data_IF_458654775870
#
_entry.id   IF_458654775870
#
_cell.length_a   1.000
_cell.length_b   1.000
_cell.length_c   1.000
_cell.angle_alpha   90.00
_cell.angle_beta   90.00
_cell.angle_gamma   90.00
#
_symmetry.space_group_name_H-M   'P 1'
#
loop_
_entity.id
_entity.type
_entity.pdbx_description
1 polymer ?
#
# COMPACT_ATOMS: atom_id res chain seq x y z
N UNK A 1 -3.31 -3.39 25.14
CA UNK A 1 -1.93 -3.79 24.96
C UNK A 1 -1.06 -2.91 25.66
N UNK A 2 -0.22 -2.78 26.76
CA UNK A 2 0.69 -1.80 26.84
C UNK A 2 2.08 -2.05 26.26
N UNK A 3 2.05 -0.44 26.38
CA UNK A 3 3.40 -0.21 25.46
C UNK A 3 4.78 0.07 26.22
N UNK A 4 5.15 -1.26 26.44
CA UNK A 4 6.64 -1.73 27.05
C UNK A 4 7.52 -0.96 26.27
N UNK A 5 8.34 0.14 27.08
CA UNK A 5 9.77 1.21 26.06
C UNK A 5 10.35 0.06 26.91
N UNK A 6 11.40 0.33 25.86
CA UNK A 6 13.03 -0.58 25.81
C UNK A 6 13.15 -1.31 27.21
N UNK A 7 12.91 -2.29 27.14
CA UNK A 7 12.55 -2.93 28.12
C UNK A 7 13.62 -4.02 28.70
N UNK A 8 14.48 -4.72 28.83
CA UNK A 8 15.55 -5.79 28.63
C UNK A 8 14.81 -6.70 30.17
N UNK A 9 14.29 -7.85 29.80
CA UNK A 9 13.90 -8.89 31.04
C UNK A 9 14.79 -10.20 31.13
N UNK A 10 14.71 -10.83 32.43
CA UNK A 10 15.86 -11.83 32.77
C UNK A 10 14.68 -12.62 33.61
N UNK A 11 14.82 -14.28 32.60
CA UNK A 11 13.93 -14.80 33.27
C UNK A 11 15.12 -16.10 33.76
N UNK A 12 14.78 -17.02 33.91
CA UNK A 12 15.33 -17.82 35.24
C UNK A 12 14.55 -19.41 35.31
N UNK A 13 15.21 -20.47 34.47
CA UNK A 13 13.97 -21.91 34.27
C UNK A 13 14.79 -23.20 34.88
N UNK A 14 14.05 -23.51 35.20
CA UNK A 14 14.78 -24.85 36.59
C UNK A 14 14.67 -26.10 35.11
N UNK A 15 15.48 -27.30 35.01
CA UNK A 15 15.60 -28.22 34.37
C UNK A 15 14.04 -29.13 33.27
N UNK A 16 12.94 -28.37 34.60
CA UNK A 16 11.95 -28.95 34.03
C UNK A 16 10.90 -27.56 32.98
N UNK A 17 11.67 -26.53 32.80
CA UNK A 17 11.47 -25.31 32.30
C UNK A 17 10.78 -24.97 32.99
N UNK A 18 10.47 -24.53 33.87
CA UNK A 18 9.57 -23.62 35.31
C UNK A 18 9.91 -22.78 35.30
N UNK A 19 9.61 -21.59 35.27
CA UNK A 19 10.18 -20.18 35.33
C UNK A 19 10.25 -20.08 37.14
N UNK A 20 11.56 -20.00 37.81
CA UNK A 20 12.16 -19.85 38.77
C UNK A 20 12.06 -18.37 39.19
N UNK A 21 12.51 -17.46 38.29
CA UNK A 21 12.46 -15.92 37.93
C UNK A 21 12.30 -15.31 37.13
N UNK A 22 11.48 -14.11 37.44
CA UNK A 22 11.36 -13.39 36.48
C UNK A 22 11.23 -11.36 36.50
N UNK A 23 11.77 -10.88 36.00
CA UNK A 23 12.72 -9.46 36.17
C UNK A 23 11.17 -8.71 36.41
N UNK A 24 10.31 -8.92 35.23
CA UNK A 24 8.86 -8.06 35.93
C UNK A 24 8.00 -9.17 36.82
N UNK A 25 8.12 -8.79 37.73
CA UNK A 25 6.57 -9.69 38.30
C UNK A 25 5.18 -9.58 37.96
N UNK A 26 4.65 -10.45 37.39
CA UNK A 26 3.79 -11.18 36.50
C UNK A 26 3.69 -12.36 36.01
N UNK A 27 2.78 -13.29 37.10
CA UNK A 27 2.47 -14.79 36.73
C UNK A 27 1.85 -15.03 35.34
N UNK A 28 1.41 -14.39 34.77
CA UNK A 28 0.43 -14.22 33.61
C UNK A 28 1.28 -13.87 32.02
N UNK A 29 2.05 -13.34 31.45
CA UNK A 29 3.05 -12.89 30.22
C UNK A 29 3.63 -14.22 29.99
N UNK A 30 4.34 -14.73 31.54
CA UNK A 30 5.68 -15.59 31.59
C UNK A 30 5.76 -16.82 30.74
N UNK A 31 4.55 -17.73 30.71
CA UNK A 31 4.44 -18.98 29.97
C UNK A 31 3.86 -18.43 28.36
N UNK A 32 3.65 -17.78 27.89
CA UNK A 32 2.87 -17.26 26.65
C UNK A 32 4.02 -16.67 25.60
N UNK A 33 4.78 -16.10 26.42
CA UNK A 33 6.16 -15.58 26.09
C UNK A 33 7.02 -16.55 25.35
N UNK A 34 7.32 -18.05 26.78
CA UNK A 34 8.13 -18.77 26.50
C UNK A 34 7.52 -19.65 24.89
N UNK A 35 6.59 -19.45 24.78
CA UNK A 35 5.69 -20.76 23.61
C UNK A 35 5.92 -20.02 22.53
N UNK A 36 5.55 -18.34 22.56
CA UNK A 36 5.31 -17.61 21.82
C UNK A 36 7.23 -17.46 20.99
N UNK A 37 8.17 -16.86 21.92
CA UNK A 37 9.42 -17.12 21.53
C UNK A 37 10.16 -18.18 21.08
N UNK A 38 9.35 -19.88 21.44
CA UNK A 38 9.87 -20.77 21.21
C UNK A 38 11.47 -21.28 22.96
N UNK A 39 11.72 -20.52 23.70
CA UNK A 39 12.70 -20.96 24.05
C UNK A 39 12.97 -22.13 24.60
N UNK A 40 11.70 -22.74 24.49
CA UNK A 40 12.19 -24.19 24.90
C UNK A 40 12.66 -25.50 24.13
N UNK A 41 12.23 -24.63 22.69
CA UNK A 41 13.05 -25.51 21.27
C UNK A 41 14.68 -24.83 21.54
N UNK A 42 14.79 -23.90 21.69
CA UNK A 42 16.34 -23.12 21.31
C UNK A 42 17.27 -23.50 22.45
N UNK A 43 16.49 -24.03 23.77
CA UNK A 43 17.36 -24.60 24.91
C UNK A 43 17.86 -26.16 24.94
N UNK A 44 16.44 -26.38 24.00
CA UNK A 44 16.72 -28.31 23.27
C UNK A 44 17.80 -28.36 22.00
N UNK A 45 18.00 -27.11 21.41
CA UNK A 45 19.01 -27.35 20.26
C UNK A 45 20.21 -26.72 20.68
N UNK A 46 20.46 -26.50 22.03
CA UNK A 46 21.74 -26.19 22.73
C UNK A 46 22.20 -24.95 21.94
N UNK A 47 21.50 -24.07 21.10
CA UNK A 47 22.15 -22.82 20.61
C UNK A 47 22.36 -21.89 21.27
N UNK A 48 23.84 -21.70 21.79
CA UNK A 48 24.95 -21.18 22.61
C UNK A 48 24.89 -19.16 21.95
N UNK A 49 24.25 -18.95 21.17
CA UNK A 49 24.65 -17.57 20.61
C UNK A 49 22.83 -16.88 20.73
N UNK A 50 23.14 -15.77 20.59
CA UNK A 50 21.80 -14.75 20.31
C UNK A 50 21.12 -15.10 19.36
N UNK A 51 20.09 -15.49 19.49
CA UNK A 51 18.70 -15.74 19.03
C UNK A 51 18.02 -14.21 18.55
N UNK A 52 18.10 -14.38 17.75
CA UNK A 52 16.48 -13.37 16.63
C UNK A 52 15.56 -13.71 16.93
N UNK A 53 14.40 -13.89 17.99
CA UNK A 53 13.44 -14.30 17.21
C UNK A 53 11.29 -12.76 17.35
N UNK A 54 11.50 -12.63 16.43
CA UNK A 54 10.54 -11.53 15.94
C UNK A 54 11.26 -10.25 16.17
N UNK A 55 11.19 -9.80 17.52
CA UNK A 55 11.17 -7.82 17.99
C UNK A 55 12.46 -8.30 19.03
N UNK A 56 12.84 -9.43 19.17
CA UNK A 56 13.68 -9.82 20.85
C UNK A 56 14.98 -10.23 20.20
N UNK A 57 15.84 -10.10 21.10
CA UNK A 57 17.41 -10.81 21.21
C UNK A 57 17.29 -11.44 22.19
N UNK A 58 17.21 -12.59 22.21
CA UNK A 58 17.09 -13.85 23.50
C UNK A 58 18.54 -14.48 23.57
N UNK A 59 19.35 -14.25 24.72
CA UNK A 59 20.64 -14.85 25.14
C UNK A 59 20.18 -15.60 25.71
N UNK A 60 20.65 -17.01 26.33
CA UNK A 60 20.31 -18.33 26.99
C UNK A 60 21.88 -18.97 27.52
N UNK A 61 21.84 -18.99 28.77
CA UNK A 61 22.76 -19.65 29.28
C UNK A 61 22.67 -20.51 30.49
N UNK A 62 23.14 -21.69 29.73
CA UNK A 62 23.49 -22.67 31.12
C UNK A 62 24.07 -23.19 32.17
N UNK A 63 23.77 -23.05 33.54
CA UNK A 63 24.36 -23.06 34.36
C UNK A 63 24.25 -24.54 35.28
N UNK A 64 24.74 -24.79 36.56
CA UNK A 64 24.34 -25.98 37.07
C UNK A 64 24.59 -25.72 38.56
N UNK A 65 23.53 -25.56 39.12
CA UNK A 65 23.40 -25.39 40.80
C UNK A 65 22.71 -26.90 41.28
N UNK A 66 23.37 -26.89 42.58
CA UNK A 66 23.00 -28.63 43.09
C UNK A 66 23.24 -29.62 41.99
N UNK A 67 23.48 -29.59 41.04
CA UNK A 67 23.64 -30.88 40.52
C UNK A 67 22.61 -30.87 39.30
N UNK A 68 21.51 -29.67 39.29
CA UNK A 68 20.67 -29.71 38.41
C UNK A 68 20.66 -28.48 37.42
N UNK A 69 20.54 -28.28 36.10
CA UNK A 69 20.64 -27.69 35.23
C UNK A 69 19.43 -25.96 35.16
N UNK A 70 20.33 -25.00 35.38
CA UNK A 70 19.82 -23.94 35.00
C UNK A 70 19.52 -23.30 34.06
N UNK A 71 18.44 -22.38 33.76
CA UNK A 71 18.59 -21.48 32.29
C UNK A 71 18.64 -20.33 32.76
N UNK A 72 19.34 -18.95 32.22
CA UNK A 72 19.57 -18.07 32.52
C UNK A 72 19.06 -17.06 31.17
N UNK A 73 18.19 -16.45 31.27
CA UNK A 73 17.04 -16.13 29.58
C UNK A 73 17.39 -14.82 29.96
N UNK A 74 18.14 -14.04 28.82
CA UNK A 74 18.05 -12.14 28.29
C UNK A 74 17.22 -11.96 27.89
N UNK A 75 16.24 -11.14 27.86
CA UNK A 75 15.38 -10.96 26.31
C UNK A 75 15.47 -9.47 26.40
N UNK A 76 15.82 -9.06 25.23
CA UNK A 76 15.92 -7.69 24.71
C UNK A 76 14.96 -7.56 23.14
N UNK A 77 14.36 -6.01 23.92
CA UNK A 77 13.21 -5.75 23.00
C UNK A 77 14.19 -4.71 21.85
N UNK A 78 14.20 -5.24 20.17
CA UNK A 78 15.19 -4.61 19.30
C UNK A 78 14.09 -3.11 18.86
N UNK A 79 13.49 -2.43 19.55
CA UNK A 79 12.36 -1.57 19.12
C UNK A 79 13.61 -0.83 18.01
N UNK A 80 14.45 -0.51 18.27
CA UNK A 80 15.50 0.18 17.88
C UNK A 80 15.39 0.21 16.08
N UNK A 81 15.41 -1.07 15.95
CA UNK A 81 15.72 -2.19 14.45
C UNK A 81 14.17 -2.08 13.77
N UNK A 82 12.83 -2.25 14.71
CA UNK A 82 11.25 -2.39 14.38
C UNK A 82 10.86 -0.84 13.55
N UNK A 83 11.62 0.42 14.51
CA UNK A 83 10.93 2.05 14.25
C UNK A 83 11.96 2.25 12.85
N UNK A 84 13.62 1.76 12.91
CA UNK A 84 14.43 2.00 11.86
C UNK A 84 13.44 1.69 10.56
N UNK A 85 12.98 0.34 10.36
CA UNK A 85 12.71 -0.81 9.56
C UNK A 85 11.02 0.01 8.99
N UNK A 86 10.53 0.31 10.31
CA UNK A 86 8.82 1.22 9.91
C UNK A 86 9.07 1.67 9.10
N UNK A 87 9.87 3.27 9.57
CA UNK A 87 10.48 4.54 8.67
C UNK A 87 11.14 4.09 7.56
N UNK A 88 11.70 3.21 7.06
CA UNK A 88 12.67 2.46 6.41
C UNK A 88 11.20 1.84 4.87
N UNK A 89 10.35 1.44 5.62
CA UNK A 89 8.86 0.87 4.57
C UNK A 89 7.74 1.70 4.89
N UNK A 90 7.72 2.80 5.51
CA UNK A 90 6.14 3.64 5.65
C UNK A 90 6.56 4.69 4.69
N UNK A 91 5.90 5.39 3.95
CA UNK A 91 5.71 6.83 3.11
C UNK A 91 4.87 7.48 4.75
N UNK A 92 5.85 8.83 4.48
CA UNK A 92 6.20 9.69 5.61
C UNK A 92 4.24 10.18 5.64
N UNK A 93 4.03 10.34 4.44
CA UNK A 93 2.76 11.63 4.28
C UNK A 93 1.35 10.82 4.61
N UNK A 94 1.69 9.44 4.18
CA UNK A 94 0.47 8.87 4.01
C UNK A 94 0.03 7.44 5.12
N UNK A 95 1.57 7.39 6.03
CA UNK A 95 1.53 5.81 6.32
C UNK A 95 1.26 4.57 5.96
N UNK A 96 1.05 4.61 4.27
CA UNK A 96 1.21 3.41 4.04
C UNK A 96 2.07 2.73 3.88
N UNK A 97 2.67 1.57 3.30
CA UNK A 97 4.00 0.99 2.76
C UNK A 97 4.47 1.91 1.71
N UNK A 98 5.66 2.06 1.51
CA UNK A 98 6.56 2.64 0.35
C UNK A 98 6.69 1.65 -0.88
N UNK A 99 7.48 2.67 -1.73
CA UNK A 99 8.12 1.66 -2.59
C UNK A 99 9.06 0.86 -2.52
N UNK A 100 9.76 1.43 -1.67
CA UNK A 100 11.02 0.13 -1.12
C UNK A 100 10.23 -1.09 -0.24
N UNK A 101 9.26 -0.91 0.59
CA UNK A 101 8.50 -2.13 0.91
C UNK A 101 8.31 -3.36 -0.39
N UNK A 102 7.56 -2.34 -1.24
CA UNK A 102 6.84 -3.54 -2.69
C UNK A 102 8.05 -4.04 -2.88
N UNK A 103 9.50 -3.72 -3.06
CA UNK A 103 10.47 -3.91 -3.82
C UNK A 103 11.36 -5.09 -2.89
N UNK A 104 11.09 -4.73 -1.45
CA UNK A 104 11.89 -6.16 -1.06
C UNK A 104 10.67 -7.01 -0.84
N UNK A 105 9.28 -6.64 -0.54
CA UNK A 105 8.60 -7.53 -0.26
C UNK A 105 8.34 -8.79 -1.88
N UNK A 106 8.33 -8.03 -3.35
CA UNK A 106 8.60 -9.16 -4.29
C UNK A 106 9.72 -9.77 -4.37
N UNK A 107 10.92 -9.52 -3.79
CA UNK A 107 12.10 -10.46 -3.98
C UNK A 107 12.52 -10.98 -2.75
N UNK A 108 10.96 -11.16 -2.00
CA UNK A 108 10.80 -12.39 -0.67
C UNK A 108 12.10 -12.00 0.36
N UNK A 109 12.71 -10.60 0.54
CA UNK A 109 13.16 -10.67 1.77
C UNK A 109 12.47 -10.17 2.89
N UNK A 110 11.24 -9.96 2.70
CA UNK A 110 10.15 -9.48 3.53
C UNK A 110 9.80 -11.18 4.00
N UNK A 111 10.37 -11.77 5.71
CA UNK A 111 9.33 -12.97 5.36
C UNK A 111 8.29 -13.07 6.72
N UNK A 112 8.08 -11.55 6.83
CA UNK A 112 6.55 -11.30 7.28
C UNK A 112 5.66 -11.76 6.54
N UNK A 113 5.84 -11.63 5.21
CA UNK A 113 4.01 -11.74 4.83
C UNK A 113 5.19 -12.79 3.13
N UNK A 114 4.03 -13.39 3.03
CA UNK A 114 4.33 -14.61 1.68
C UNK A 114 3.50 -13.83 0.15
N UNK A 115 4.01 -13.33 -0.82
CA UNK A 115 3.10 -13.26 -1.89
C UNK A 115 2.05 -14.59 -2.19
N UNK A 116 1.67 -15.09 -2.01
CA UNK A 116 1.16 -16.59 -1.76
C UNK A 116 0.34 -16.02 -1.14
N UNK A 117 0.47 -15.33 -0.43
CA UNK A 117 -1.14 -15.03 1.15
C UNK A 117 -2.23 -14.50 0.18
N UNK A 118 -1.58 -13.60 -0.46
CA UNK A 118 -2.94 -12.98 -1.26
C UNK A 118 -3.03 -13.29 -2.81
N UNK A 119 -4.35 -12.88 -3.25
CA UNK A 119 -5.31 -13.53 -3.98
C UNK A 119 -5.94 -12.53 -4.95
N UNK A 120 -5.42 -11.10 -4.68
CA UNK A 120 -5.71 -9.70 -5.67
C UNK A 120 -4.67 -8.83 -5.59
N UNK A 121 -4.44 -8.03 -6.34
CA UNK A 121 -3.57 -6.42 -6.68
C UNK A 121 -4.64 -5.45 -7.22
N UNK A 122 -4.40 -4.29 -6.58
CA UNK A 122 -5.62 -3.23 -7.24
C UNK A 122 -4.34 -2.77 -7.53
N UNK A 123 -4.40 -1.26 -8.48
CA UNK A 123 -3.49 -0.01 -9.53
C UNK A 123 -4.18 0.69 -8.99
N UNK A 124 -3.91 1.95 -8.34
CA UNK A 124 -5.00 3.51 -8.45
C UNK A 124 -3.64 4.27 -8.83
N UNK A 125 -4.30 5.27 -9.15
CA UNK A 125 -3.33 6.00 -10.07
C UNK A 125 -4.49 7.50 -9.75
N UNK A 126 -3.65 8.46 -9.17
CA UNK A 126 -4.90 10.13 -9.14
C UNK A 126 -5.09 10.48 -10.05
N UNK A 127 -6.18 11.06 -11.05
CA UNK A 127 -6.67 11.76 -12.25
C UNK A 127 -5.84 12.94 -11.90
N UNK A 128 -5.12 13.58 -12.72
CA UNK A 128 -4.94 14.90 -12.43
C UNK A 128 -4.10 15.57 -10.89
N UNK A 129 -3.40 14.97 -10.28
CA UNK A 129 -2.40 14.93 -9.12
C UNK A 129 -2.23 16.84 -9.45
N UNK A 130 -0.81 16.20 -10.68
CA UNK A 130 -0.29 17.95 -11.32
C UNK A 130 -0.94 18.79 -11.58
N UNK A 131 -1.87 18.93 -11.82
CA UNK A 131 -3.16 20.23 -12.33
C UNK A 131 -3.10 20.38 -10.92
N UNK A 132 -3.52 19.95 -9.70
CA UNK A 132 -4.15 20.45 -8.48
C UNK A 132 -2.50 21.03 -8.15
N UNK A 133 -1.71 20.43 -8.01
CA UNK A 133 -0.55 20.81 -7.76
C UNK A 133 -0.09 22.77 -8.21
N UNK A 134 -0.63 22.38 -9.70
CA UNK A 134 -0.01 23.89 -10.16
C UNK A 134 -1.11 24.68 -9.84
N UNK A 135 -2.20 24.43 -9.52
CA UNK A 135 -3.33 25.64 -9.89
C UNK A 135 -4.10 25.53 -8.29
N UNK A 136 -3.55 24.72 -7.27
CA UNK A 136 -4.06 24.91 -5.68
C UNK A 136 -3.13 24.44 -5.06
N UNK A 137 -1.41 24.60 -5.50
CA UNK A 137 -0.29 24.07 -5.11
C UNK A 137 0.17 22.97 -3.94
N UNK A 138 1.51 22.57 -3.59
CA UNK A 138 1.90 20.92 -3.37
C UNK A 138 0.89 21.04 -1.94
N UNK A 139 0.31 21.78 -0.84
CA UNK A 139 -0.59 21.27 0.25
C UNK A 139 -1.63 21.11 -0.25
N UNK A 140 -2.81 21.17 -1.31
CA UNK A 140 -3.64 20.74 -1.72
C UNK A 140 -3.44 19.46 -1.91
N UNK A 141 -2.38 19.03 -3.33
CA UNK A 141 -1.83 17.68 -3.41
C UNK A 141 -1.56 17.21 -2.35
N UNK A 142 -0.83 17.50 -1.64
CA UNK A 142 -0.50 16.65 0.02
C UNK A 142 -1.92 16.33 0.73
N UNK A 143 -3.02 17.29 1.01
CA UNK A 143 -4.19 17.17 1.06
C UNK A 143 -4.97 15.75 0.42
N UNK A 144 -4.92 16.12 -1.22
CA UNK A 144 -5.34 14.68 -1.71
C UNK A 144 -4.62 13.37 -1.78
N UNK A 145 -3.50 13.15 -1.80
CA UNK A 145 -3.14 12.12 -1.29
C UNK A 145 -2.91 11.65 -0.11
N UNK A 146 -3.40 12.29 0.68
CA UNK A 146 -4.09 12.13 2.71
C UNK A 146 -5.56 11.31 2.33
N UNK A 147 -6.16 12.10 1.97
CA UNK A 147 -7.37 11.75 1.45
C UNK A 147 -7.83 10.32 0.98
N UNK A 148 -6.59 10.07 -0.53
CA UNK A 148 -6.76 8.78 -0.80
C UNK A 148 -6.38 7.71 0.11
N UNK A 149 -5.24 7.70 0.54
CA UNK A 149 -4.65 6.69 1.65
C UNK A 149 -5.24 6.59 2.85
N UNK A 150 -6.23 8.11 3.35
CA UNK A 150 -6.97 7.27 4.53
C UNK A 150 -8.42 6.33 3.90
N UNK A 151 -8.97 6.82 2.71
CA UNK A 151 -9.87 6.05 2.54
C UNK A 151 -9.28 4.36 1.96
N UNK A 152 -8.24 4.27 1.53
CA UNK A 152 -7.83 3.52 1.09
C UNK A 152 -7.59 2.37 2.16
N UNK A 153 -6.76 2.77 3.53
CA UNK A 153 -7.11 2.33 4.58
C UNK A 153 -8.03 2.27 5.25
N UNK A 154 -9.35 2.95 5.49
CA UNK A 154 -10.20 2.46 5.79
C UNK A 154 -11.15 1.48 5.62
N UNK A 155 -10.79 0.87 4.00
CA UNK A 155 -11.40 -0.54 3.34
C UNK A 155 -10.50 -1.18 3.43
N UNK A 156 -9.26 -1.25 3.83
CA UNK A 156 -8.67 -2.54 4.31
C UNK A 156 -8.93 -3.38 5.04
N UNK A 157 -8.69 -4.70 5.27
CA UNK A 157 -8.59 -5.80 6.21
C UNK A 157 -7.48 -5.72 6.97
N UNK A 158 -7.13 -6.33 8.01
CA UNK A 158 -6.16 -6.83 8.52
C UNK A 158 -5.07 -7.33 7.92
N UNK A 159 -5.26 -8.22 6.94
CA UNK A 159 -4.69 -9.01 6.26
C UNK A 159 -4.10 -8.66 4.55
N UNK A 160 -4.88 -7.71 4.55
CA UNK A 160 -4.57 -6.66 3.08
C UNK A 160 -3.31 -5.60 3.31
N UNK A 161 -2.77 -5.07 2.18
CA UNK A 161 -1.77 -4.66 2.30
C UNK A 161 -1.75 -3.32 1.23
N UNK A 162 -1.59 -1.59 1.70
CA UNK A 162 -1.86 -0.74 1.45
C UNK A 162 -0.63 -0.07 0.96
N UNK A 163 -0.37 -0.03 -0.25
CA UNK A 163 1.30 0.73 -0.44
C UNK A 163 0.98 2.13 -1.55
N UNK A 164 1.48 3.03 -0.88
CA UNK A 164 2.03 4.15 -2.08
C UNK A 164 3.61 4.35 -2.86
N UNK A 165 2.90 3.48 -3.94
CA UNK A 165 4.32 3.42 -4.98
C UNK A 165 4.92 4.50 -5.97
N UNK A 166 4.22 4.99 -5.79
CA UNK A 166 4.96 6.56 -6.58
C UNK A 166 3.67 8.05 -6.07
N UNK A 167 4.43 8.89 -6.67
CA UNK A 167 3.90 9.99 -6.37
C UNK A 167 2.41 10.11 -6.28
N UNK A 168 1.50 9.62 -6.99
CA UNK A 168 0.33 9.36 -7.17
C UNK A 168 -0.32 7.78 -7.18
N UNK A 169 0.54 7.31 -7.35
CA UNK A 169 0.24 5.87 -7.95
C UNK A 169 0.00 5.54 -6.41
N UNK A 170 -1.04 4.55 -6.06
CA UNK A 170 -0.98 3.39 -5.00
C UNK A 170 -1.32 1.60 -5.47
N UNK A 171 -1.25 0.66 -4.60
CA UNK A 171 -1.41 -0.58 -5.14
C UNK A 171 -2.19 -1.03 -3.46
N UNK A 172 -2.72 -2.13 -3.56
CA UNK A 172 -3.42 -3.01 -2.62
C UNK A 172 -3.63 -4.12 -2.90
N UNK A 173 -2.68 -5.09 -2.28
CA UNK A 173 -2.22 -6.32 -1.61
C UNK A 173 -3.60 -7.12 -1.42
N UNK A 174 -4.34 -7.64 -1.60
CA UNK A 174 -5.96 -8.14 -0.67
C UNK A 174 -5.95 -9.70 -0.92
N UNK A 175 -5.78 -10.47 0.14
CA UNK A 175 -6.72 -11.97 0.40
C UNK A 175 -8.46 -12.05 -0.40
N UNK A 176 -8.68 -11.24 -0.71
CA UNK A 176 -10.05 -11.35 -1.24
C UNK A 176 -10.15 -12.02 -2.31
N UNK A 177 -11.20 -12.65 -2.98
CA UNK A 177 -11.69 -13.12 -3.96
C UNK A 177 -11.94 -11.99 -5.13
N UNK A 178 -12.15 -12.20 -6.02
CA UNK A 178 -12.65 -11.45 -7.20
C UNK A 178 -13.85 -10.68 -7.05
N UNK A 179 -14.92 -10.74 -6.49
CA UNK A 179 -15.86 -10.53 -5.98
C UNK A 179 -16.09 -9.55 -5.04
N UNK A 180 -15.48 -9.86 -4.19
CA UNK A 180 -14.81 -8.86 -3.05
C UNK A 180 -13.92 -7.46 -3.59
N UNK A 181 -13.05 -7.68 -4.59
CA UNK A 181 -12.14 -7.12 -4.98
C UNK A 181 -12.87 -6.05 -6.00
N UNK A 182 -13.91 -6.17 -6.72
CA UNK A 182 -14.84 -5.34 -7.29
C UNK A 182 -15.84 -4.41 -6.23
N UNK A 183 -16.37 -4.90 -5.18
CA UNK A 183 -16.81 -4.80 -4.38
C UNK A 183 -16.13 -3.21 -3.61
N UNK A 184 -14.90 -3.95 -3.35
CA UNK A 184 -13.67 -2.78 -2.54
C UNK A 184 -12.87 -1.43 -3.49
N UNK A 185 -13.24 -2.11 -4.70
CA UNK A 185 -12.90 -1.23 -5.67
C UNK A 185 -13.68 0.01 -6.06
N UNK A 186 -15.15 -0.38 -5.52
CA UNK A 186 -16.40 0.51 -5.84
C UNK A 186 -16.49 1.47 -4.41
N UNK A 187 -16.23 0.52 -3.62
CA UNK A 187 -16.05 1.38 -2.04
C UNK A 187 -15.19 2.71 -1.90
N UNK A 188 -14.24 2.37 -2.90
CA UNK A 188 -12.97 3.26 -2.65
C UNK A 188 -13.47 4.49 -3.76
N UNK A 189 -13.92 3.81 -4.73
CA UNK A 189 -14.55 4.80 -6.00
C UNK A 189 -15.55 5.99 -5.50
N UNK A 190 -16.67 5.04 -4.66
CA UNK A 190 -17.62 5.81 -4.30
C UNK A 190 -17.20 6.89 -3.32
N UNK A 191 -16.76 6.67 -2.12
CA UNK A 191 -16.00 8.05 -0.96
C UNK A 191 -15.46 8.38 -1.59
N UNK A 192 -14.11 8.59 -2.63
CA UNK A 192 -13.71 8.99 -3.33
C UNK A 192 -14.17 10.24 -4.18
N UNK A 193 -14.93 9.70 -4.61
CA UNK A 193 -15.86 10.74 -5.89
C UNK A 193 -16.16 11.74 -4.62
N UNK A 194 -17.15 11.34 -3.56
CA UNK A 194 -17.95 12.60 -2.59
C UNK A 194 -16.73 13.08 -2.13
N UNK A 195 -15.50 13.25 -2.33
CA UNK A 195 -14.68 13.87 -1.95
C UNK A 195 -13.83 15.06 -3.32
N UNK A 196 -14.43 14.46 -4.27
CA UNK A 196 -14.39 15.06 -5.66
C UNK A 196 -12.98 14.60 -6.14
N UNK A 197 -12.65 13.51 -5.47
CA UNK A 197 -11.10 13.07 -6.19
C UNK A 197 -10.90 12.17 -7.35
N UNK A 198 -10.76 12.15 -7.96
CA UNK A 198 -10.87 11.21 -9.53
C UNK A 198 -9.93 10.35 -9.93
N UNK A 199 -10.24 8.99 -9.81
CA UNK A 199 -8.78 8.25 -9.81
C UNK A 199 -8.84 7.09 -10.83
N UNK A 200 -7.99 6.59 -11.37
CA UNK A 200 -8.01 5.51 -12.27
C UNK A 200 -7.43 4.05 -11.55
N UNK A 201 -8.23 3.00 -11.98
CA UNK A 201 -8.60 1.83 -11.62
C UNK A 201 -8.04 0.69 -12.53
N UNK A 202 -7.12 -0.63 -11.85
CA UNK A 202 -7.34 -1.74 -12.22
C UNK A 202 -6.78 -2.60 -11.50
N UNK A 203 -7.27 -3.58 -12.00
CA UNK A 203 -7.84 -4.98 -10.71
C UNK A 203 -6.88 -6.14 -11.16
N UNK A 204 -6.30 -7.35 -10.68
CA UNK A 204 -6.07 -8.73 -11.07
C UNK A 204 -6.53 -9.47 -10.25
N UNK A 205 -6.60 -10.51 -10.41
CA UNK A 205 -6.03 -11.60 -9.53
C UNK A 205 -5.29 -12.44 -9.38
N UNK A 206 -4.12 -13.30 -8.68
CA UNK A 206 -3.15 -13.54 -8.50
C UNK A 206 -3.43 -14.72 -8.89
N UNK A 207 -2.75 -15.37 -10.15
CA UNK A 207 -2.70 -16.76 -10.15
C UNK A 207 -1.64 -17.36 -9.72
N UNK A 208 -2.07 -18.56 -9.24
CA UNK A 208 -0.70 -19.34 -8.33
C UNK A 208 0.57 -19.63 -9.05
N UNK A 209 0.20 -19.96 -10.62
CA UNK A 209 0.56 -20.35 -11.69
C UNK A 209 1.91 -19.02 -12.28
N UNK A 210 1.45 -17.88 -12.47
CA UNK A 210 1.74 -16.83 -13.12
C UNK A 210 2.82 -15.89 -12.24
N UNK A 211 2.26 -16.20 -10.73
CA UNK A 211 2.77 -15.26 -9.67
C UNK A 211 1.92 -14.09 -9.51
N UNK A 212 2.68 -13.03 -8.74
CA UNK A 212 2.56 -11.80 -8.17
C UNK A 212 2.63 -11.00 -9.03
N UNK A 213 3.80 -11.14 -10.10
CA UNK A 213 4.37 -9.88 -11.17
C UNK A 213 3.37 -9.79 -12.12
N UNK A 214 3.12 -10.94 -12.87
CA UNK A 214 2.25 -10.82 -14.12
C UNK A 214 1.06 -10.32 -13.38
N UNK A 215 0.47 -10.22 -12.18
CA UNK A 215 -0.88 -10.25 -12.04
C UNK A 215 -0.64 -8.71 -11.52
N UNK A 216 0.00 -7.70 -11.35
CA UNK A 216 0.72 -6.54 -11.41
C UNK A 216 0.68 -6.10 -12.28
N UNK A 217 1.11 -6.85 -13.59
CA UNK A 217 1.23 -5.68 -15.01
C UNK A 217 -0.17 -5.93 -15.80
N UNK A 218 -0.99 -6.73 -15.36
CA UNK A 218 -2.54 -7.16 -15.56
C UNK A 218 -2.89 -5.88 -15.35
N UNK A 219 -2.77 -5.74 -13.87
CA UNK A 219 -3.61 -4.54 -13.03
C UNK A 219 -2.94 -3.67 -13.34
N UNK A 220 -1.90 -3.20 -13.73
CA UNK A 220 -1.14 -1.42 -14.35
C UNK A 220 -1.42 -1.50 -15.54
N UNK A 221 -1.63 -2.58 -16.60
CA UNK A 221 -2.40 -2.09 -18.08
C UNK A 221 -3.71 -1.77 -17.80
N UNK A 222 -4.62 -2.08 -17.27
CA UNK A 222 -6.14 -2.06 -16.67
C UNK A 222 -6.49 -1.15 -16.16
N UNK A 223 -5.32 -0.53 -15.28
CA UNK A 223 -5.20 1.13 -15.13
C UNK A 223 -5.19 1.75 -15.85
N UNK A 224 -3.79 2.05 -16.59
CA UNK A 224 -3.09 2.38 -17.48
C UNK A 224 -4.86 2.76 -18.68
N UNK A 225 -5.32 1.87 -18.71
CA UNK A 225 -7.05 1.84 -19.86
C UNK A 225 -7.74 2.69 -19.33
N UNK A 226 -8.43 2.27 -17.85
CA UNK A 226 -9.26 3.22 -17.51
C UNK A 226 -8.99 4.84 -17.09
N UNK A 227 -7.51 5.16 -17.26
CA UNK A 227 -7.14 6.97 -17.24
C UNK A 227 -7.34 7.21 -18.79
N UNK A 228 -6.79 6.44 -19.85
CA UNK A 228 -6.79 6.52 -21.12
C UNK A 228 -8.35 6.80 -21.60
N UNK A 229 -9.36 5.99 -21.57
CA UNK A 229 -10.36 5.75 -21.57
C UNK A 229 -11.31 7.29 -21.27
N UNK A 230 -10.98 7.75 -19.79
CA UNK A 230 -11.85 8.52 -19.36
C UNK A 230 -11.07 10.17 -20.18
N UNK A 231 -9.74 10.28 -20.38
CA UNK A 231 -9.01 11.30 -20.85
C UNK A 231 -10.11 11.02 -22.61
N UNK A 232 -9.99 10.50 -23.41
CA UNK A 232 -10.85 10.30 -24.58
C UNK A 232 -11.99 10.67 -23.90
N UNK A 233 -12.66 10.41 -23.48
CA UNK A 233 -13.92 10.78 -23.10
C UNK A 233 -14.30 12.48 -22.51
N UNK A 234 -13.46 12.76 -22.04
CA UNK A 234 -13.24 14.16 -21.73
C UNK A 234 -12.50 15.00 -22.96
N UNK A 235 -12.06 14.33 -24.10
CA UNK A 235 -11.94 14.58 -25.53
C UNK A 235 -12.56 15.08 -25.99
N UNK A 236 -13.84 14.05 -26.20
CA UNK A 236 -15.00 13.73 -26.65
C UNK A 236 -16.27 14.63 -26.51
N UNK A 237 -16.55 15.06 -24.96
CA UNK A 237 -17.19 16.34 -24.20
C UNK A 237 -16.88 17.62 -24.86
N UNK A 238 -15.59 18.16 -24.59
CA UNK A 238 -14.82 19.01 -25.29
C UNK A 238 -15.32 19.56 -26.29
N UNK A 239 -15.09 18.51 -28.01
CA UNK A 239 -15.19 18.61 -28.98
C UNK A 239 -16.58 18.85 -29.35
N UNK A 240 -17.83 17.82 -28.56
CA UNK A 240 -19.59 18.21 -28.70
C UNK A 240 -19.44 19.52 -28.18
N UNK A 241 -18.90 20.28 -27.39
CA UNK A 241 -18.92 21.24 -26.63
C UNK A 241 -18.94 22.42 -27.47
N UNK A 242 -17.74 22.16 -28.00
CA UNK A 242 -16.87 23.13 -29.11
C UNK A 242 -17.40 23.23 -30.88
N UNK A 243 -18.43 22.22 -30.94
CA UNK A 243 -19.00 22.13 -32.29
C UNK A 243 -20.30 22.68 -31.84
N UNK A 244 -21.17 22.59 -30.80
CA UNK A 244 -22.46 23.06 -30.35
C UNK A 244 -22.49 24.86 -30.18
N UNK A 245 -21.30 25.07 -29.86
CA UNK A 245 -20.67 26.51 -29.95
C UNK A 245 -20.33 27.12 -31.12
N UNK A 246 -19.52 26.52 -32.00
CA UNK A 246 -19.54 27.05 -33.60
C UNK A 246 -21.00 26.65 -34.49
N UNK A 247 -21.48 25.54 -34.17
CA UNK A 247 -23.17 25.78 -34.49
C UNK A 247 -23.70 26.90 -34.33
N UNK A 248 -23.72 27.75 -33.18
CA UNK A 248 -24.31 28.64 -32.70
C UNK A 248 -23.87 29.81 -33.36
N UNK A 249 -22.36 29.97 -33.47
CA UNK A 249 -21.91 30.83 -33.71
C UNK A 249 -22.44 31.39 -35.59
N UNK A 250 -22.13 30.51 -36.24
CA UNK A 250 -22.68 30.40 -37.67
C UNK A 250 -24.29 30.39 -37.77
N UNK A 251 -24.87 30.58 -36.72
CA UNK A 251 -26.64 30.40 -36.91
C UNK A 251 -27.13 31.79 -36.57
N UNK A 252 -26.29 32.64 -35.97
CA UNK A 252 -25.93 33.57 -35.23
C UNK A 252 -26.04 34.73 -36.19
N UNK A 253 -26.69 34.97 -37.17
CA UNK A 253 -26.53 35.98 -38.71
C UNK A 253 -26.27 37.68 -38.09
N UNK A 254 -24.93 38.10 -38.75
CA UNK A 254 -24.56 39.43 -38.65
C UNK A 254 -24.17 39.87 -37.69
N UNK A 255 -23.94 39.33 -36.86
CA UNK A 255 -23.00 40.40 -35.45
C UNK A 255 -21.74 39.49 -34.75
N UNK A 256 -21.18 38.80 -35.17
CA UNK A 256 -19.82 37.81 -34.82
C UNK A 256 -18.88 38.10 -36.01
N UNK A 257 -17.27 38.15 -35.67
CA UNK A 257 -16.34 38.52 -36.01
C UNK A 257 -16.32 37.42 -36.84
N UNK A 258 -15.59 37.04 -37.80
CA UNK A 258 -15.08 35.61 -38.32
C UNK A 258 -13.96 35.20 -37.88
N UNK A 259 -13.11 35.83 -37.16
CA UNK A 259 -12.16 35.43 -36.10
C UNK A 259 -12.72 34.68 -35.01
N UNK A 260 -14.01 34.85 -34.45
CA UNK A 260 -14.49 33.95 -33.61
C UNK A 260 -15.11 32.64 -33.96
N UNK A 261 -15.50 32.72 -35.34
CA UNK A 261 -15.58 31.50 -35.71
C UNK A 261 -14.31 30.81 -36.15
N UNK A 262 -13.34 30.89 -36.58
CA UNK A 262 -12.27 31.07 -37.09
C UNK A 262 -11.37 29.71 -35.82
N UNK A 263 -11.50 30.77 -34.52
CA UNK A 263 -10.73 30.22 -33.25
C UNK A 263 -11.48 29.12 -32.80
N UNK A 264 -12.57 29.05 -32.75
CA UNK A 264 -13.49 27.83 -32.34
C UNK A 264 -13.09 26.69 -33.21
N UNK A 265 -13.14 27.49 -34.34
CA UNK A 265 -12.90 26.08 -35.51
C UNK A 265 -11.47 25.20 -35.39
N UNK A 266 -10.02 26.30 -35.35
CA UNK A 266 -9.01 25.74 -35.32
C UNK A 266 -8.90 24.97 -33.32
N UNK A 267 -9.32 25.40 -32.60
CA UNK A 267 -9.76 24.23 -31.16
C UNK A 267 -10.04 22.98 -31.45
N UNK A 268 -11.32 23.08 -31.79
CA UNK A 268 -12.17 21.59 -32.51
C UNK A 268 -11.24 20.70 -33.70
N UNK A 269 -10.90 21.43 -34.26
CA UNK A 269 -9.88 20.32 -35.16
C UNK A 269 -8.18 20.08 -34.32
N UNK A 270 -8.07 20.95 -33.44
CA UNK A 270 -6.57 21.03 -32.64
C UNK A 270 -7.04 19.46 -31.48
N UNK A 271 -8.30 19.34 -31.20
CA UNK A 271 -9.16 18.22 -30.30
C UNK A 271 -9.13 17.07 -31.04
N UNK A 272 -9.73 17.34 -32.23
CA UNK A 272 -10.11 15.74 -33.41
C UNK A 272 -9.02 14.90 -33.46
N UNK A 273 -8.00 15.97 -33.67
CA UNK A 273 -6.31 15.53 -34.22
C UNK A 273 -6.27 14.65 -33.19
N UNK A 274 -5.99 15.19 -31.73
CA UNK A 274 -5.41 14.96 -30.70
C UNK A 274 -6.55 13.63 -30.37
N UNK A 275 -7.46 13.64 -30.85
CA UNK A 275 -8.30 12.59 -30.23
C UNK A 275 -8.04 11.74 -31.33
N UNK A 276 -7.90 11.57 -32.57
CA UNK A 276 -7.23 10.26 -33.57
C UNK A 276 -6.12 10.08 -33.26
N UNK A 277 -5.34 10.69 -33.15
CA UNK A 277 -3.39 9.73 -32.76
C UNK A 277 -3.78 9.12 -31.25
N UNK A 278 -4.49 9.72 -30.51
CA UNK A 278 -4.46 8.47 -29.15
C UNK A 278 -5.51 7.45 -29.51
N UNK A 279 -6.22 7.11 -30.79
CA UNK A 279 -6.40 5.86 -30.83
C UNK A 279 -6.00 5.20 -32.21
N UNK A 280 -5.00 6.19 -32.81
CA UNK A 280 -4.14 5.44 -33.90
C UNK A 280 -3.14 3.96 -33.33
N UNK A 281 -2.56 4.29 -32.11
CA UNK A 281 -1.67 3.56 -32.00
C UNK A 281 -2.34 2.09 -31.32
N UNK A 282 -3.67 1.71 -31.64
CA UNK A 282 -4.20 0.31 -31.57
C UNK A 282 -4.54 -0.14 -32.99
N UNK A 283 -4.25 -0.05 -33.77
CA UNK A 283 -4.42 -0.92 -35.12
C UNK A 283 -2.53 -1.57 -35.53
#
# INVERSE_FOLDING_TARGET
>A
MGTFGNSKFFLVLDDMLNIIYSSEGIKKVSKTLINDLKIDKHIKENTLDRINVDNYFINIDKNVFKGSPIYFIEIESNKSNTEILKKAYTDSLTGLYNRNFWEDFIEGKIKLFKTKDYSGIIVIDIDNLKYINDFEGHLKGDKCIKDVSSIIKLNLSKNDLGIRYGGDEFMILTTKNDNMVNKLIFDIKYQLKNKNINISIGSSVICIKKGLKNAFKIADERMYNDKKNKYNKKILQEIEKLRKELNRLVKDDYRKTYDEVMHVSMKLDNLINKYMNLNKKNI
#
